data_IF_237856652226
#
_entry.id   IF_237856652226
#
_cell.length_a   1.000
_cell.length_b   1.000
_cell.length_c   1.000
_cell.angle_alpha   90.00
_cell.angle_beta   90.00
_cell.angle_gamma   90.00
#
_symmetry.space_group_name_H-M   'P 1'
#
loop_
_entity.id
_entity.type
_entity.pdbx_description
1 polymer ?
#
# COMPACT_ATOMS: atom_id res chain seq x y z
N UNK A 1 -6.58 3.58 5.88
CA UNK A 1 -7.80 4.19 5.44
C UNK A 1 -7.24 4.16 3.64
N UNK A 2 -7.10 3.44 2.84
CA UNK A 2 -6.72 3.11 1.49
C UNK A 2 -7.03 4.19 0.48
N UNK A 3 -6.41 5.29 0.09
CA UNK A 3 -6.87 6.44 -0.43
C UNK A 3 -7.04 6.44 -2.05
N UNK A 4 -8.18 6.63 -2.47
CA UNK A 4 -8.51 6.53 -3.96
C UNK A 4 -7.26 7.02 -5.36
N UNK A 5 -6.79 8.02 -4.50
CA UNK A 5 -5.81 8.37 -5.36
C UNK A 5 -4.46 7.82 -5.68
N UNK A 6 -4.17 6.84 -5.18
CA UNK A 6 -3.59 5.88 -4.90
C UNK A 6 -3.47 5.32 -6.16
N UNK A 7 -2.18 4.19 -7.32
CA UNK A 7 -1.75 3.70 -7.91
C UNK A 7 -2.48 2.23 -7.20
N UNK A 8 -3.46 1.46 -8.08
CA UNK A 8 -3.92 0.44 -7.95
C UNK A 8 -3.33 -0.56 -7.34
N UNK A 9 -2.33 -0.64 -7.90
CA UNK A 9 -0.75 -1.84 -7.19
C UNK A 9 -1.26 -1.42 -5.69
N UNK A 10 -0.87 -0.66 -5.51
CA UNK A 10 -0.75 0.10 -3.95
C UNK A 10 -2.23 0.28 -3.19
N UNK A 11 -3.01 0.02 -3.82
CA UNK A 11 -4.00 -0.20 -2.90
C UNK A 11 -4.42 -1.37 -2.59
N UNK A 12 -3.85 -2.26 -3.56
CA UNK A 12 -4.36 -3.60 -3.74
C UNK A 12 -2.98 -4.48 -2.62
N UNK A 13 -2.36 -3.83 -2.41
CA UNK A 13 -1.42 -4.00 -1.51
C UNK A 13 -1.00 -3.96 -0.04
N UNK A 14 -2.42 -2.43 0.26
CA UNK A 14 -2.17 -2.35 1.34
C UNK A 14 -3.97 -2.93 1.81
N UNK A 15 -4.64 -3.30 1.35
CA UNK A 15 -5.61 -4.48 0.92
C UNK A 15 -5.38 -5.67 1.62
N UNK A 16 -4.11 -6.29 0.91
CA UNK A 16 -3.74 -7.52 1.49
C UNK A 16 -3.47 -7.64 2.74
N UNK A 17 -2.53 -6.49 2.97
CA UNK A 17 -1.65 -6.35 4.16
C UNK A 17 -2.26 -6.40 5.22
N UNK A 18 -3.53 -5.47 4.90
CA UNK A 18 -4.83 -5.40 6.23
C UNK A 18 -5.79 -6.61 6.13
N UNK A 19 -5.99 -7.09 5.56
CA UNK A 19 -6.74 -8.47 5.85
C UNK A 19 -5.81 -9.46 6.02
N UNK A 20 -4.46 -9.73 5.80
CA UNK A 20 -3.80 -10.64 6.46
C UNK A 20 -3.31 -10.13 7.86
N UNK A 21 -3.17 -9.25 8.38
CA UNK A 21 -2.66 -8.50 9.79
C UNK A 21 -4.08 -8.98 10.70
N UNK A 22 -5.42 -8.64 10.10
CA UNK A 22 -6.89 -9.57 10.78
C UNK A 22 -7.02 -10.35 10.43
N UNK A 23 -6.05 -11.77 10.02
CA UNK A 23 -5.98 -12.71 9.62
C UNK A 23 -7.43 -13.04 8.56
N UNK A 24 -7.70 -12.48 8.06
CA UNK A 24 -9.05 -12.24 7.37
C UNK A 24 -9.36 -13.12 6.14
N UNK A 25 -9.98 -14.07 5.46
CA UNK A 25 -9.78 -14.46 4.40
C UNK A 25 -10.48 -13.51 3.17
N UNK A 26 -10.28 -13.83 2.11
CA UNK A 26 -10.94 -12.88 1.12
C UNK A 26 -10.80 -13.89 -0.49
N UNK A 27 -11.76 -13.25 -0.92
CA UNK A 27 -11.60 -13.87 -2.65
C UNK A 27 -11.05 -12.84 -3.94
N UNK A 28 -10.87 -12.73 -4.87
CA UNK A 28 -10.82 -12.03 -5.79
C UNK A 28 -12.39 -11.32 -6.00
N UNK A 29 -13.25 -12.24 -6.19
CA UNK A 29 -14.15 -11.90 -6.68
C UNK A 29 -15.05 -10.50 -5.24
N UNK A 30 -14.71 -11.10 -3.80
CA UNK A 30 -15.09 -10.56 -3.02
C UNK A 30 -14.38 -9.21 -2.72
N UNK A 31 -12.95 -8.91 -3.08
CA UNK A 31 -12.24 -7.81 -3.16
C UNK A 31 -12.96 -6.65 -4.12
N UNK A 32 -13.39 -7.36 -5.68
CA UNK A 32 -13.40 -6.02 -6.02
C UNK A 32 -14.76 -5.32 -5.73
N UNK A 33 -15.67 -6.30 -4.73
CA UNK A 33 -16.77 -5.46 -3.74
C UNK A 33 -16.55 -4.54 -2.98
N UNK A 34 -15.87 -4.85 -2.50
CA UNK A 34 -15.08 -4.23 -1.35
C UNK A 34 -14.91 -1.95 -1.80
N UNK A 35 -15.59 -1.77 -0.73
CA UNK A 35 -15.27 -0.54 -0.66
C UNK A 35 -14.16 0.40 -0.89
N UNK A 36 -12.73 -0.06 -0.59
CA UNK A 36 -11.39 0.46 -0.61
C UNK A 36 -10.68 -0.38 -2.15
N UNK A 37 -11.27 -1.29 -2.77
CA UNK A 37 -10.64 -1.53 -3.71
C UNK A 37 -11.82 -1.33 -5.38
N UNK A 38 -13.25 -0.12 -4.79
CA UNK A 38 -13.67 -0.36 -5.79
C UNK A 38 -13.04 0.49 -6.73
N UNK A 39 -13.92 0.59 -7.59
CA UNK A 39 -12.99 0.58 -9.64
C UNK A 39 -11.92 -0.34 -10.47
N UNK A 40 -11.60 -1.01 -9.33
CA UNK A 40 -10.72 -2.24 -10.04
C UNK A 40 -11.74 -3.67 -10.41
N UNK A 41 -11.18 -3.50 -11.73
CA UNK A 41 -12.04 -4.81 -12.51
C UNK A 41 -11.87 -5.99 -12.10
N UNK A 42 -12.00 -7.24 -11.92
CA UNK A 42 -12.31 -8.59 -11.38
C UNK A 42 -10.57 -8.93 -12.10
N UNK A 43 -10.54 -8.86 -13.25
CA UNK A 43 -9.59 -9.20 -14.09
C UNK A 43 -8.38 -8.05 -14.03
N UNK A 44 -8.46 -7.04 -13.24
CA UNK A 44 -7.49 -6.30 -12.82
C UNK A 44 -6.82 -6.83 -11.57
N UNK A 45 -7.26 -6.81 -10.98
CA UNK A 45 -7.40 -7.60 -9.27
C UNK A 45 -6.11 -9.08 -9.47
N UNK A 46 -7.01 -9.52 -10.14
CA UNK A 46 -6.50 -10.91 -10.17
C UNK A 46 -5.26 -10.54 -10.91
N UNK A 47 -4.89 -10.10 -12.11
CA UNK A 47 -3.09 -9.80 -12.58
C UNK A 47 -2.64 -9.04 -11.53
N UNK A 48 -3.04 -8.00 -10.79
CA UNK A 48 -2.04 -7.46 -9.63
C UNK A 48 -1.70 -8.92 -8.67
N UNK A 49 -2.72 -9.15 -8.06
CA UNK A 49 -2.61 -10.08 -7.39
C UNK A 49 -1.85 -11.12 -7.55
N UNK A 50 -1.81 -11.53 -8.87
CA UNK A 50 -1.19 -12.69 -9.51
C UNK A 50 0.49 -12.29 -9.36
N UNK A 51 1.24 -11.12 -9.65
CA UNK A 51 2.30 -10.49 -9.06
C UNK A 51 2.65 -10.19 -7.90
N UNK A 52 1.89 -9.87 -6.90
CA UNK A 52 2.17 -9.54 -5.93
C UNK A 52 2.32 -10.47 -4.99
N UNK A 53 1.05 -11.29 -4.93
CA UNK A 53 0.86 -12.29 -3.78
C UNK A 53 2.06 -13.66 -4.09
N UNK A 54 2.09 -14.74 -2.50
CA UNK A 54 2.73 -15.71 -2.77
C UNK A 54 1.19 -16.74 -3.06
N UNK A 55 1.80 -18.10 -3.47
CA UNK A 55 0.93 -19.16 -3.27
C UNK A 55 -0.51 -19.11 -2.07
N UNK A 56 -1.51 -18.88 -2.09
CA UNK A 56 -2.53 -18.96 -0.88
C UNK A 56 -1.81 -20.01 -0.06
N UNK A 57 -2.02 -19.31 1.43
CA UNK A 57 -1.73 -20.45 2.52
C UNK A 57 -2.98 -22.19 2.27
N UNK A 58 -3.89 -22.05 1.70
CA UNK A 58 -4.75 -23.45 1.64
C UNK A 58 -4.17 -24.05 -0.13
N UNK A 59 -4.97 -24.85 0.29
CA UNK A 59 -4.86 -26.46 -0.96
C UNK A 59 -4.47 -25.59 -2.59
N UNK A 60 -4.10 -24.62 -2.54
CA UNK A 60 -4.23 -23.65 -3.74
C UNK A 60 -3.53 -23.34 -4.63
N UNK A 61 -3.27 -22.57 -5.73
CA UNK A 61 -2.46 -21.99 -6.31
C UNK A 61 -2.91 -20.61 -6.81
N UNK A 62 -2.07 -19.84 -6.25
CA UNK A 62 -1.66 -18.35 -6.46
C UNK A 62 -2.35 -18.24 -8.46
N UNK A 63 -2.02 -19.15 -9.10
CA UNK A 63 -2.60 -19.30 -10.45
C UNK A 63 -4.02 -19.49 -10.85
N UNK A 64 -4.66 -20.87 -9.99
CA UNK A 64 -6.01 -21.13 -10.41
C UNK A 64 -6.84 -19.85 -9.21
N UNK A 65 -6.93 -19.58 -8.47
CA UNK A 65 -7.46 -18.40 -7.52
C UNK A 65 -7.40 -17.02 -8.45
N UNK A 66 -6.25 -16.71 -8.85
CA UNK A 66 -6.46 -15.41 -9.70
C UNK A 66 -7.01 -15.76 -11.23
N UNK A 67 -7.01 -16.94 -11.29
CA UNK A 67 -7.67 -16.78 -12.95
C UNK A 67 -9.42 -17.03 -13.01
N UNK A 68 -9.73 -15.89 -13.95
CA UNK A 68 -11.06 -15.38 -13.79
C UNK A 68 -11.75 -16.46 -14.59
N UNK A 69 -12.75 -16.92 -14.86
CA UNK A 69 -12.84 -17.81 -15.65
C UNK A 69 -14.53 -18.37 -15.46
N UNK A 70 -15.22 -19.01 -15.93
CA UNK A 70 -16.50 -19.55 -16.12
C UNK A 70 -16.64 -20.36 -14.90
N UNK A 71 -15.88 -21.05 -14.66
CA UNK A 71 -15.45 -22.19 -13.06
C UNK A 71 -15.37 -21.15 -11.59
N UNK A 72 -15.39 -20.18 -11.82
CA UNK A 72 -15.35 -19.09 -10.55
C UNK A 72 -14.84 -19.32 -9.33
N UNK A 73 -13.25 -19.59 -10.12
CA UNK A 73 -12.56 -20.40 -9.35
C UNK A 73 -11.77 -19.18 -8.30
N UNK A 74 -11.91 -17.84 -8.93
CA UNK A 74 -11.40 -16.68 -8.36
C UNK A 74 -12.55 -16.35 -7.03
N UNK A 75 -13.51 -16.98 -6.61
CA UNK A 75 -14.54 -16.53 -5.64
C UNK A 75 -14.17 -17.31 -4.50
N UNK A 76 -12.94 -18.09 -4.41
CA UNK A 76 -12.56 -18.83 -3.69
C UNK A 76 -11.82 -18.19 -2.43
N UNK A 77 -12.16 -17.96 -1.44
CA UNK A 77 -12.06 -17.31 -0.26
C UNK A 77 -10.59 -18.04 0.46
N UNK A 78 -9.19 -17.19 0.25
CA UNK A 78 -8.36 -17.99 0.88
C UNK A 78 -7.13 -16.77 2.41
N UNK A 79 -6.61 -17.09 2.74
CA UNK A 79 -5.13 -16.45 3.15
C UNK A 79 -4.46 -15.58 2.34
N UNK A 80 -4.19 -14.57 2.21
CA UNK A 80 -3.13 -13.93 0.90
C UNK A 80 -2.32 -13.56 2.03
N UNK A 81 -1.22 -13.43 1.32
CA UNK A 81 0.40 -13.00 1.67
C UNK A 81 0.99 -12.45 0.08
N UNK A 82 1.56 -11.22 0.82
CA UNK A 82 2.37 -10.63 -0.46
C UNK A 82 4.04 -11.44 -0.44
N UNK A 83 4.18 -11.57 -1.62
CA UNK A 83 6.04 -12.14 -1.97
C UNK A 83 6.72 -11.17 -1.30
N UNK A 84 8.12 -11.55 -1.11
CA UNK A 84 8.99 -10.80 -0.51
C UNK A 84 9.27 -9.27 -1.64
N UNK A 85 8.95 -9.49 -2.26
CA UNK A 85 9.49 -7.96 -3.67
C UNK A 85 8.38 -7.12 -3.12
N UNK A 86 7.35 -7.18 -3.45
CA UNK A 86 6.11 -6.52 -3.18
C UNK A 86 6.21 -5.94 -1.76
N UNK A 87 6.11 -7.01 -0.93
CA UNK A 87 6.50 -6.30 0.54
C UNK A 87 7.06 -5.05 1.02
N UNK A 88 8.87 -5.89 0.75
CA UNK A 88 10.25 -4.47 0.77
C UNK A 88 10.14 -3.72 -0.08
N UNK A 89 8.91 -3.32 -1.15
CA UNK A 89 8.83 -2.36 -1.99
C UNK A 89 8.08 -1.60 -1.98
N UNK A 90 6.66 -1.50 -0.69
CA UNK A 90 6.08 -1.18 -0.15
C UNK A 90 6.74 -0.63 1.03
N UNK A 91 7.65 -1.31 1.91
CA UNK A 91 8.43 -0.91 3.03
C UNK A 91 9.43 0.34 2.42
N UNK A 92 9.74 0.29 1.36
CA UNK A 92 10.61 1.39 1.02
C UNK A 92 10.00 2.77 0.39
N UNK A 93 8.80 2.40 -0.58
CA UNK A 93 7.94 3.44 0.16
C UNK A 93 7.47 4.12 0.95
N UNK A 94 7.39 3.58 2.27
CA UNK A 94 6.86 4.38 3.19
C UNK A 94 8.28 4.74 3.94
N UNK A 95 9.43 4.26 3.50
CA UNK A 95 10.69 5.00 4.38
C UNK A 95 10.70 6.48 3.18
N UNK A 96 10.34 6.15 2.04
CA UNK A 96 10.45 7.13 1.57
C UNK A 96 9.58 8.74 1.99
N UNK A 97 8.79 8.05 2.07
CA UNK A 97 7.51 9.20 1.90
C UNK A 97 7.61 9.39 3.75
N UNK A 98 8.20 9.07 4.50
CA UNK A 98 8.82 9.35 6.19
C UNK A 98 9.81 10.23 5.94
N UNK A 99 10.72 9.64 5.21
CA UNK A 99 12.29 10.51 4.70
C UNK A 99 11.93 12.03 3.95
N UNK A 100 10.75 11.98 3.29
CA UNK A 100 10.34 13.36 2.90
C UNK A 100 9.58 14.20 3.67
N UNK A 101 8.95 13.88 4.37
CA UNK A 101 7.92 14.62 5.76
C UNK A 101 9.34 15.13 6.41
N UNK A 102 10.24 14.11 7.02
CA UNK A 102 11.56 14.61 7.95
C UNK A 102 12.12 15.75 6.98
N UNK A 103 12.04 15.67 5.62
CA UNK A 103 13.24 16.59 5.27
C UNK A 103 12.69 18.30 5.20
N UNK A 104 11.32 18.15 5.12
CA UNK A 104 10.07 19.26 4.64
C UNK A 104 10.33 19.96 5.86
N UNK A 105 10.35 19.44 7.12
CA UNK A 105 10.52 19.67 8.63
C UNK A 105 11.82 20.12 9.04
N UNK A 106 12.98 19.45 8.85
CA UNK A 106 14.04 19.95 8.67
C UNK A 106 14.61 21.09 8.31
N UNK A 107 14.39 21.33 7.01
CA UNK A 107 13.93 22.89 6.06
C UNK A 107 13.48 24.07 7.17
N UNK A 108 12.31 23.85 7.46
CA UNK A 108 11.60 24.72 8.33
C UNK A 108 12.22 25.14 9.52
N UNK A 109 12.12 24.29 10.37
CA UNK A 109 13.77 24.26 11.36
C UNK A 109 14.36 25.03 11.02
N UNK A 110 15.77 25.30 9.96
CA UNK A 110 17.04 25.69 9.17
C UNK A 110 15.93 26.92 9.49
N UNK A 111 15.20 27.28 8.62
CA UNK A 111 14.52 28.55 7.69
C UNK A 111 14.35 28.93 9.65
N UNK A 112 13.60 28.60 10.46
CA UNK A 112 13.13 29.31 11.59
C UNK A 112 14.76 29.78 12.50
N UNK A 113 15.77 28.77 12.48
CA UNK A 113 16.68 28.68 13.20
C UNK A 113 17.92 30.60 12.42
N UNK A 114 17.80 29.99 11.52
CA UNK A 114 18.71 31.40 10.42
C UNK A 114 17.45 33.06 10.78
N UNK A 115 16.19 32.93 11.10
CA UNK A 115 15.22 33.66 11.45
C UNK A 115 15.63 34.33 12.59
N UNK A 116 15.36 33.60 13.43
CA UNK A 116 15.96 33.73 14.65
C UNK A 116 17.52 34.10 14.73
N UNK A 117 18.21 33.82 14.34
CA UNK A 117 19.48 34.47 14.46
C UNK A 117 19.80 35.62 13.61
N UNK A 118 18.65 36.09 12.96
CA UNK A 118 18.87 37.54 12.08
C UNK A 118 18.36 38.53 12.72
N UNK A 119 16.98 37.99 13.34
CA UNK A 119 16.35 38.98 14.53
C UNK A 119 17.43 39.16 16.35
N UNK A 120 18.00 37.90 16.24
CA UNK A 120 18.92 38.70 17.43
C UNK A 120 20.25 39.00 17.25
N UNK A 121 20.35 39.18 16.01
CA UNK A 121 21.74 40.22 15.61
C UNK A 121 20.91 41.96 15.78
N UNK A 122 20.45 41.73 15.34
CA UNK A 122 19.33 43.22 15.00
C UNK A 122 19.24 44.23 16.63
N UNK A 123 18.48 43.16 17.57
CA UNK A 123 18.06 43.60 18.65
C UNK A 123 19.67 43.88 19.25
N UNK A 124 20.91 43.16 19.07
CA UNK A 124 22.70 43.15 19.72
C UNK A 124 22.99 44.74 19.16
N UNK A 125 22.72 45.34 18.10
CA UNK A 125 23.16 46.58 17.55
C UNK A 125 22.50 47.99 17.86
N UNK A 126 21.09 47.73 18.49
CA UNK A 126 19.79 49.26 18.59
C UNK A 126 20.82 49.50 20.36
#
# INVERSE_FOLDING_TARGET
MIRKKHPDVLRVVEYVLDKASQNETFSVQSATNSKELNGISRYHLARIMRDICLDPEDDGSLARYTTVDNNNTDNIFCHWQLNANAYFSYLSYKSVQTAKIALWVSSAALAVAIAGLAFNSIGAFS
#
